data_IF_322788036389
#
_entry.id   IF_322788036389
#
_cell.length_a   1.000
_cell.length_b   1.000
_cell.length_c   1.000
_cell.angle_alpha   90.00
_cell.angle_beta   90.00
_cell.angle_gamma   90.00
#
_symmetry.space_group_name_H-M   'P 1'
#
loop_
_entity.id
_entity.type
_entity.pdbx_description
1 polymer ?
#
# COMPACT_ATOMS: atom_id res chain seq x y z
N UNK A 1 -0.63 21.36 11.47
CA UNK A 1 -1.34 20.30 11.12
C UNK A 1 0.21 19.56 10.72
N UNK A 2 0.39 18.17 11.65
CA UNK A 2 2.02 17.67 11.06
C UNK A 2 0.79 15.91 10.69
N UNK A 3 1.14 16.06 9.04
CA UNK A 3 0.39 15.25 8.67
C UNK A 3 1.07 13.52 9.43
N UNK A 4 0.28 12.46 9.47
CA UNK A 4 1.20 11.30 10.60
C UNK A 4 1.29 10.50 9.67
N UNK A 5 3.05 9.82 9.58
CA UNK A 5 3.44 9.15 8.54
C UNK A 5 3.18 8.20 8.06
N UNK A 6 2.16 7.58 8.41
CA UNK A 6 0.85 6.64 7.82
C UNK A 6 0.46 7.56 6.50
N UNK A 7 -0.69 8.26 6.66
CA UNK A 7 -0.56 9.64 5.79
C UNK A 7 -0.32 10.03 4.66
N UNK A 8 1.20 10.38 5.34
CA UNK A 8 2.18 10.47 4.39
C UNK A 8 2.54 9.37 3.51
N UNK A 9 2.56 7.94 3.56
CA UNK A 9 2.65 7.14 3.27
C UNK A 9 1.67 7.02 1.70
N UNK A 10 0.34 6.75 2.39
CA UNK A 10 -0.98 6.36 1.40
C UNK A 10 -0.63 7.85 0.54
N UNK A 11 -0.84 9.10 0.68
CA UNK A 11 -0.78 10.00 0.02
C UNK A 11 0.68 9.93 -1.37
N UNK A 12 1.82 9.37 -0.83
CA UNK A 12 2.80 9.11 -1.65
C UNK A 12 2.55 8.44 -2.62
N UNK A 13 1.54 6.93 -2.32
CA UNK A 13 1.27 6.22 -3.37
C UNK A 13 -0.03 6.77 -3.99
N UNK A 14 -1.03 7.32 -3.55
CA UNK A 14 -1.98 7.94 -4.28
C UNK A 14 -1.22 8.77 -5.19
N UNK A 15 -0.19 9.42 -5.23
CA UNK A 15 0.25 10.40 -6.27
C UNK A 15 1.27 9.87 -7.05
N UNK A 16 1.48 8.81 -6.80
CA UNK A 16 2.21 7.72 -7.97
C UNK A 16 1.16 6.80 -8.85
N UNK A 17 0.05 6.85 -8.08
CA UNK A 17 -1.26 6.23 -8.96
C UNK A 17 -1.34 6.75 -9.98
N UNK A 18 -1.30 6.65 -11.80
CA UNK A 18 -2.31 7.40 -12.36
C UNK A 18 -3.90 7.48 -13.25
N UNK A 19 -4.48 5.88 -12.33
CA UNK A 19 -5.69 5.24 -12.62
C UNK A 19 -6.22 5.33 -10.94
N UNK A 20 -7.78 6.01 -11.11
CA UNK A 20 -8.52 6.60 -10.04
C UNK A 20 -9.46 5.97 -9.76
N UNK A 21 -10.04 4.77 -10.99
CA UNK A 21 -11.20 4.00 -11.26
C UNK A 21 -11.00 3.22 -10.38
N UNK A 22 -10.26 2.89 -8.87
CA UNK A 22 -10.81 1.80 -8.23
C UNK A 22 -11.68 1.60 -7.51
N UNK A 23 -12.71 1.09 -7.42
CA UNK A 23 -14.10 0.55 -6.78
C UNK A 23 -13.21 0.14 -5.12
N UNK A 24 -14.08 0.91 -4.24
CA UNK A 24 -14.00 0.42 -2.85
C UNK A 24 -13.79 -0.56 -2.40
N UNK A 25 -15.26 -1.87 -2.98
CA UNK A 25 -15.20 -3.26 -2.55
C UNK A 25 -13.97 -4.23 -3.08
N UNK A 26 -13.74 -3.73 -4.31
CA UNK A 26 -12.32 -4.25 -5.09
C UNK A 26 -11.00 -3.66 -3.75
N UNK A 27 -11.04 -2.74 -3.94
CA UNK A 27 -9.48 -2.78 -2.71
C UNK A 27 -9.90 -3.18 -1.65
N UNK A 28 -10.78 -3.01 -0.99
CA UNK A 28 -11.07 -4.16 0.31
C UNK A 28 -10.34 -5.94 0.04
N UNK A 29 -11.05 -6.25 -0.96
CA UNK A 29 -10.77 -7.79 -1.25
C UNK A 29 -9.21 -7.64 -1.84
N UNK A 30 -8.90 -6.71 -2.40
CA UNK A 30 -7.39 -6.71 -2.53
C UNK A 30 -6.42 -6.32 -1.25
N UNK A 31 -6.88 -5.49 -0.58
CA UNK A 31 -6.05 -5.30 0.47
C UNK A 31 -6.30 -6.88 1.60
N UNK A 32 -7.19 -7.07 1.63
CA UNK A 32 -6.75 -8.44 2.87
C UNK A 32 -6.54 -9.77 2.00
N UNK A 33 -6.35 -10.16 0.76
CA UNK A 33 -5.85 -11.13 -0.31
C UNK A 33 -4.52 -10.51 -0.04
N UNK A 34 -3.64 -9.41 -0.14
CA UNK A 34 -2.16 -8.81 0.33
C UNK A 34 -1.82 -9.20 1.31
N UNK A 35 -2.56 -8.63 2.29
CA UNK A 35 -2.26 -8.79 4.09
C UNK A 35 -2.23 -10.18 4.27
N UNK A 36 -3.26 -11.34 3.56
CA UNK A 36 -2.83 -12.60 4.04
C UNK A 36 -1.26 -13.43 3.12
N UNK A 37 -0.95 -12.80 1.94
CA UNK A 37 0.54 -13.41 1.53
C UNK A 37 1.54 -12.90 2.14
N UNK A 38 1.39 -11.73 3.31
CA UNK A 38 2.64 -10.90 3.67
C UNK A 38 2.91 -11.69 4.53
N UNK A 39 3.95 -12.18 5.32
CA UNK A 39 4.46 -12.96 6.39
C UNK A 39 4.01 -12.39 7.63
N UNK A 40 3.37 -13.24 8.45
CA UNK A 40 2.95 -13.29 9.66
C UNK A 40 3.68 -12.91 10.96
N UNK A 41 4.64 -12.89 10.50
CA UNK A 41 5.95 -12.47 11.67
C UNK A 41 5.84 -10.83 11.47
N UNK A 42 5.45 -10.32 10.69
CA UNK A 42 5.34 -8.55 10.58
C UNK A 42 4.39 -8.19 11.52
N UNK A 43 4.87 -6.69 11.97
CA UNK A 43 4.15 -6.03 13.17
C UNK A 43 2.61 -6.13 12.23
N UNK A 44 1.24 -5.85 13.11
CA UNK A 44 0.21 -6.18 12.32
C UNK A 44 -0.14 -4.74 11.97
N UNK A 45 0.26 -3.88 12.37
CA UNK A 45 0.46 -2.25 11.41
C UNK A 45 0.98 -2.32 10.47
N UNK A 46 2.43 -2.48 11.03
CA UNK A 46 3.34 -2.08 9.23
C UNK A 46 2.37 -3.17 8.32
N UNK A 47 2.25 -4.05 8.52
CA UNK A 47 1.88 -5.17 7.94
C UNK A 47 0.01 -4.60 7.55
N UNK A 48 -0.52 -4.05 7.97
CA UNK A 48 -1.97 -3.50 7.21
C UNK A 48 -1.51 -2.00 6.31
N UNK A 49 -0.47 -1.28 7.40
CA UNK A 49 0.06 -0.18 6.41
C UNK A 49 0.33 -0.82 4.59
N UNK A 50 0.93 -1.59 4.99
CA UNK A 50 2.23 -2.09 3.79
C UNK A 50 0.83 -2.84 2.43
N UNK A 51 0.17 -3.41 3.07
CA UNK A 51 -1.08 -3.90 2.12
C UNK A 51 -2.07 -2.45 1.76
N UNK A 52 -2.57 -1.65 2.48
CA UNK A 52 -3.19 -0.58 1.92
C UNK A 52 -1.84 0.03 0.16
N UNK A 53 -0.73 0.48 1.04
CA UNK A 53 -0.11 1.03 0.56
C UNK A 53 -0.10 0.42 -1.03
N UNK A 54 0.57 -1.09 -1.00
CA UNK A 54 0.79 -1.71 -2.05
C UNK A 54 -0.74 -1.96 -2.63
N UNK A 55 -1.80 -1.71 -2.51
CA UNK A 55 -3.00 -1.71 -3.18
C UNK A 55 -3.24 -0.61 -3.60
N UNK A 56 -2.97 0.62 -3.28
CA UNK A 56 -2.95 1.89 -3.91
C UNK A 56 -2.23 1.41 -5.46
N UNK A 57 -0.61 1.09 -4.95
CA UNK A 57 0.42 0.72 -6.16
C UNK A 57 -0.33 0.10 -7.34
N UNK A 58 -1.10 -1.18 -6.73
CA UNK A 58 -1.41 -2.12 -7.72
C UNK A 58 -2.67 -1.47 -8.32
N UNK A 59 -3.27 -0.56 -8.09
CA UNK A 59 -4.51 -0.21 -8.94
C UNK A 59 -4.23 0.65 -10.03
N UNK A 60 -2.83 1.14 -9.88
CA UNK A 60 -2.54 2.19 -11.19
C UNK A 60 -1.77 1.31 -12.71
N UNK A 61 -2.22 -0.04 -12.48
CA UNK A 61 -2.06 -1.21 -13.46
C UNK A 61 -0.46 -1.08 -14.22
N UNK A 62 0.34 -0.51 -13.08
CA UNK A 62 1.84 -0.41 -13.39
C UNK A 62 2.89 -1.40 -12.91
N UNK A 63 2.21 -2.14 -12.03
CA UNK A 63 2.75 -3.07 -10.83
C UNK A 63 2.15 -4.49 -10.94
N UNK A 64 2.59 -5.40 -10.55
CA UNK A 64 2.29 -6.92 -10.57
C UNK A 64 2.08 -6.82 -9.14
N UNK A 65 1.99 -7.76 -8.27
CA UNK A 65 1.20 -7.78 -6.50
C UNK A 65 2.36 -7.65 -5.66
N UNK A 66 3.45 -8.52 -6.33
CA UNK A 66 4.59 -8.40 -5.52
C UNK A 66 5.61 -7.05 -6.13
N UNK A 67 5.95 -6.57 -7.00
CA UNK A 67 6.02 -5.07 -7.41
C UNK A 67 5.74 -4.23 -6.55
N UNK A 68 3.86 -3.91 -6.51
CA UNK A 68 3.76 -3.13 -5.64
C UNK A 68 3.96 -3.05 -4.35
N UNK A 69 4.25 -4.98 -3.80
CA UNK A 69 4.69 -4.50 -2.57
C UNK A 69 5.87 -3.72 -2.21
N UNK A 70 6.91 -4.08 -2.90
CA UNK A 70 8.21 -3.95 -2.76
C UNK A 70 8.15 -2.84 -3.10
N UNK A 71 7.37 -1.78 -3.95
CA UNK A 71 7.49 -0.43 -4.10
C UNK A 71 7.11 0.27 -2.93
N UNK A 72 5.86 -0.39 -2.07
CA UNK A 72 5.33 -0.15 -1.42
C UNK A 72 6.23 -0.05 -0.08
N UNK A 73 6.80 -1.03 0.41
CA UNK A 73 8.26 -0.56 1.16
C UNK A 73 9.29 -0.17 0.94
N UNK A 74 9.44 0.48 -0.17
CA UNK A 74 10.58 1.80 -0.17
C UNK A 74 9.70 2.81 0.29
N UNK A 75 8.77 2.99 0.10
CA UNK A 75 7.64 4.18 0.41
C UNK A 75 7.52 4.26 1.73
N UNK A 76 7.66 3.35 2.54
CA UNK A 76 7.18 3.31 3.76
C UNK A 76 8.98 3.51 3.88
N UNK A 77 10.03 2.89 3.77
CA UNK A 77 11.20 2.72 4.19
C UNK A 77 11.73 4.68 4.41
N UNK A 78 11.24 5.29 3.25
CA UNK A 78 11.45 6.83 2.94
C UNK A 78 10.27 7.62 3.64
N UNK A 79 9.55 6.81 4.54
CA UNK A 79 8.64 7.80 5.53
C UNK A 79 9.29 7.58 6.70
N UNK A 80 10.40 6.20 7.06
CA UNK A 80 10.95 6.13 8.40
C UNK A 80 10.25 5.50 9.00
N UNK A 81 9.69 4.10 8.18
CA UNK A 81 8.78 3.16 9.40
C UNK A 81 10.01 1.10 9.47
#
# INVERSE_FOLDING_TARGET
MSLRKEELVLAACLLETTDASLLAEDAMGDVKQIMMNLPESLDPAYRGLLAKAACILLSSNRFSPGAAIAEARKVMTLAGF
#
